data_IF_036477918044
#
_entry.id   IF_036477918044
#
_cell.length_a   1.000
_cell.length_b   1.000
_cell.length_c   1.000
_cell.angle_alpha   90.00
_cell.angle_beta   90.00
_cell.angle_gamma   90.00
#
_symmetry.space_group_name_H-M   'P 1'
#
loop_
_entity.id
_entity.type
_entity.pdbx_description
1 polymer ?
#
# COMPACT_ATOMS: atom_id res chain seq x y z
N UNK A 1 -12.83 12.11 -0.79
CA UNK A 1 -12.15 10.38 -1.01
C UNK A 1 -12.51 9.79 0.17
N UNK A 2 -13.45 9.97 0.79
CA UNK A 2 -13.65 8.81 2.09
C UNK A 2 -14.30 7.88 1.78
N UNK A 3 -13.40 6.66 2.27
CA UNK A 3 -13.53 5.23 2.46
C UNK A 3 -12.53 4.49 1.23
N UNK A 4 -12.00 4.73 0.84
CA UNK A 4 -10.63 4.03 -0.30
C UNK A 4 -9.79 3.66 0.90
N UNK A 5 -8.89 4.31 1.84
CA UNK A 5 -8.16 4.12 2.83
C UNK A 5 -8.76 2.36 3.42
N UNK A 6 -9.47 2.45 4.27
CA UNK A 6 -10.57 1.22 4.44
C UNK A 6 -10.41 -0.32 3.93
N UNK A 7 -11.17 0.54 2.66
CA UNK A 7 -10.85 -0.70 1.56
C UNK A 7 -9.84 -1.30 1.26
N UNK A 8 -8.83 -0.32 0.45
CA UNK A 8 -7.60 -0.65 1.00
C UNK A 8 -6.89 -1.70 1.67
N UNK A 9 -7.26 -1.18 3.04
CA UNK A 9 -6.63 -1.98 4.24
C UNK A 9 -7.45 -3.29 4.51
N UNK A 10 -8.77 -3.53 3.97
CA UNK A 10 -9.24 -4.52 4.06
C UNK A 10 -8.55 -5.74 2.67
N UNK A 11 -8.65 -5.23 1.87
CA UNK A 11 -8.18 -5.78 0.84
C UNK A 11 -6.57 -6.32 1.07
N UNK A 12 -5.91 -5.57 1.70
CA UNK A 12 -4.23 -6.02 1.96
C UNK A 12 -4.38 -7.27 3.15
N UNK A 13 -4.99 -6.52 3.70
CA UNK A 13 -4.93 -7.70 5.12
C UNK A 13 -5.72 -9.26 4.80
N UNK A 14 -6.79 -9.21 3.60
CA UNK A 14 -7.28 -10.28 2.96
C UNK A 14 -6.07 -11.09 2.30
N UNK A 15 -5.25 -10.46 1.09
CA UNK A 15 -4.50 -11.01 -0.01
C UNK A 15 -3.27 -11.33 1.08
N UNK A 16 -2.62 -10.69 2.46
CA UNK A 16 -1.72 -11.34 3.02
C UNK A 16 -2.20 -12.57 4.23
N UNK A 17 -3.24 -12.31 4.72
CA UNK A 17 -3.53 -13.39 5.50
C UNK A 17 -3.96 -14.56 4.61
N UNK A 18 -4.50 -14.62 3.27
CA UNK A 18 -4.75 -15.60 2.55
C UNK A 18 -3.53 -16.14 1.94
N UNK A 19 -1.97 -15.54 2.03
CA UNK A 19 -1.05 -15.94 1.75
C UNK A 19 -0.87 -15.68 0.04
N UNK A 20 -1.58 -15.15 -0.28
CA UNK A 20 -1.86 -15.04 -2.27
C UNK A 20 -0.93 -13.24 -2.81
N UNK A 21 -0.34 -13.08 -1.56
CA UNK A 21 0.74 -11.96 -1.68
C UNK A 21 2.00 -11.97 -0.28
N UNK A 22 2.44 -12.08 -0.96
CA UNK A 22 4.32 -11.22 -0.30
C UNK A 22 4.27 -9.81 0.72
N UNK A 23 4.04 -9.56 0.06
CA UNK A 23 3.89 -7.75 0.16
C UNK A 23 3.00 -7.08 -0.93
N UNK A 24 2.47 -6.50 0.13
CA UNK A 24 1.67 -5.53 -0.29
C UNK A 24 2.02 -3.76 -0.71
N UNK A 25 1.99 -3.11 -1.49
CA UNK A 25 2.93 -1.32 -2.10
C UNK A 25 2.01 -0.46 -1.80
N UNK A 26 1.96 0.01 -0.62
CA UNK A 26 0.42 1.25 -1.33
C UNK A 26 1.33 2.28 -0.22
N UNK A 27 0.78 3.20 0.28
CA UNK A 27 0.66 4.50 1.03
C UNK A 27 1.29 4.32 2.26
N UNK A 28 1.92 5.26 2.90
CA UNK A 28 1.46 5.57 4.39
C UNK A 28 1.75 6.88 4.52
N UNK A 29 0.93 7.76 5.50
CA UNK A 29 1.49 8.98 6.33
C UNK A 29 2.94 9.53 6.33
N UNK A 30 3.58 10.45 5.29
CA UNK A 30 4.47 10.68 5.47
C UNK A 30 4.41 12.25 7.09
N UNK A 31 6.19 12.01 7.35
CA UNK A 31 6.45 13.07 8.32
C UNK A 31 5.84 14.46 7.58
N UNK A 32 6.36 14.36 6.13
CA UNK A 32 6.38 15.66 5.28
C UNK A 32 4.84 16.23 5.42
N UNK A 33 4.05 17.51 4.99
CA UNK A 33 2.80 17.78 5.14
C UNK A 33 2.65 17.69 3.57
N UNK A 34 1.64 16.90 2.97
CA UNK A 34 1.34 16.85 1.72
C UNK A 34 2.00 15.77 1.39
N UNK A 35 3.10 15.33 1.95
CA UNK A 35 3.84 13.98 0.98
C UNK A 35 3.57 12.65 1.92
N UNK A 36 2.99 12.05 1.18
CA UNK A 36 2.49 10.38 1.20
C UNK A 36 3.89 9.66 0.75
N UNK A 37 4.43 8.82 2.01
CA UNK A 37 5.41 7.63 1.51
C UNK A 37 5.00 6.80 1.09
N UNK A 38 5.72 5.80 -0.35
CA UNK A 38 5.31 4.44 -0.14
C UNK A 38 5.72 3.73 0.78
N UNK A 39 5.09 2.11 1.05
CA UNK A 39 5.08 1.59 2.44
C UNK A 39 5.06 -0.25 1.51
N UNK A 40 6.19 -0.52 2.22
CA UNK A 40 5.68 -1.70 2.07
C UNK A 40 5.14 -2.45 3.24
N UNK A 41 4.15 -3.28 2.91
CA UNK A 41 3.38 -3.99 3.99
C UNK A 41 3.55 -5.42 3.30
N UNK A 42 4.21 -6.17 4.91
CA UNK A 42 4.38 -7.94 5.20
C UNK A 42 3.63 -8.27 5.72
N UNK A 43 2.70 -8.41 6.63
CA UNK A 43 2.13 -8.35 7.64
C UNK A 43 0.50 -7.89 7.69
N UNK A 44 -0.70 -8.50 7.52
CA UNK A 44 -2.02 -7.75 7.79
C UNK A 44 -2.35 -6.69 8.81
N UNK A 45 -1.07 -6.77 9.89
CA UNK A 45 -1.04 -5.70 11.28
C UNK A 45 -0.80 -4.82 10.57
N UNK A 46 0.36 -4.81 9.59
CA UNK A 46 0.47 -3.64 9.24
C UNK A 46 0.27 -2.80 7.89
N UNK A 47 -0.82 -3.50 7.50
CA UNK A 47 -1.81 -2.76 6.56
C UNK A 47 -2.35 -1.27 7.34
N UNK A 48 -3.09 -1.40 8.80
CA UNK A 48 -3.53 -0.53 9.12
C UNK A 48 -2.79 0.84 9.37
N UNK A 49 -1.57 0.21 8.58
CA UNK A 49 -0.64 1.94 8.59
C UNK A 49 -0.63 2.79 6.78
N UNK A 50 -1.38 1.96 6.13
CA UNK A 50 -1.96 1.98 4.68
C UNK A 50 -3.00 3.27 5.25
N UNK A 51 -2.53 4.16 3.89
CA UNK A 51 -3.64 5.67 3.62
C UNK A 51 -3.18 5.96 2.64
N UNK A 52 -4.37 6.21 2.11
CA UNK A 52 -4.71 7.27 0.50
C UNK A 52 -5.72 8.30 0.92
N UNK A 53 -4.59 9.39 0.22
CA UNK A 53 -5.51 10.81 0.07
C UNK A 53 -4.99 11.18 -1.29
N UNK A 54 -5.30 12.10 -1.65
CA UNK A 54 -5.19 13.23 -2.60
C UNK A 54 -3.12 13.53 -2.72
N UNK A 55 -2.28 13.52 -2.26
CA UNK A 55 -1.49 13.56 -1.57
C UNK A 55 -0.02 12.55 -2.30
N UNK A 56 -1.06 10.83 -2.54
CA UNK A 56 -0.34 9.81 -3.23
C UNK A 56 0.19 10.22 -4.55
N UNK A 57 0.81 10.73 -4.73
CA UNK A 57 1.39 10.82 -6.09
C UNK A 57 2.52 10.10 -6.53
N UNK A 58 3.11 9.43 -5.81
CA UNK A 58 4.65 8.39 -6.53
C UNK A 58 3.90 7.51 -6.51
N UNK A 59 4.80 7.12 -8.21
CA UNK A 59 4.55 5.95 -8.82
C UNK A 59 5.26 4.88 -8.14
N UNK A 60 4.56 4.13 -7.59
CA UNK A 60 4.71 3.09 -6.61
C UNK A 60 5.27 1.44 -7.88
N UNK A 61 4.98 1.89 -8.89
CA UNK A 61 5.71 0.41 -9.38
C UNK A 61 7.10 0.97 -9.98
N UNK A 62 7.56 1.94 -9.39
CA UNK A 62 9.23 1.70 -9.40
C UNK A 62 9.98 1.14 -8.48
N UNK A 63 8.89 0.68 -7.18
CA UNK A 63 9.62 -0.34 -6.50
C UNK A 63 9.24 -1.71 -6.71
N UNK A 64 8.85 -2.62 -8.18
CA UNK A 64 8.26 -3.69 -8.21
C UNK A 64 10.30 -4.31 -8.67
N UNK A 65 10.96 -3.19 -9.48
CA UNK A 65 12.22 -3.57 -10.15
C UNK A 65 12.71 -4.62 -9.24
N UNK A 66 13.66 -5.49 -9.92
CA UNK A 66 13.91 -6.66 -9.07
C UNK A 66 13.54 -7.83 -8.14
N UNK A 67 12.71 -7.15 -7.93
CA UNK A 67 11.82 -8.17 -7.42
C UNK A 67 11.02 -9.60 -7.68
N UNK A 68 11.23 -11.04 -6.98
CA UNK A 68 11.25 -11.77 -7.09
C UNK A 68 10.03 -12.35 -6.31
N UNK A 69 9.64 -11.48 -5.29
CA UNK A 69 8.14 -11.87 -4.24
C UNK A 69 6.44 -11.63 -5.37
N UNK A 70 5.73 -12.22 -4.83
CA UNK A 70 4.60 -11.90 -5.38
C UNK A 70 3.99 -10.70 -4.77
N UNK A 71 3.49 -9.69 -5.28
CA UNK A 71 3.38 -8.32 -4.71
C UNK A 71 2.01 -7.76 -4.81
N UNK A 72 1.39 -7.44 -3.98
CA UNK A 72 -0.20 -6.34 -4.43
C UNK A 72 0.55 -5.01 -4.61
N UNK A 73 -0.24 -4.37 -5.69
CA UNK A 73 0.24 -2.88 -5.79
C UNK A 73 -1.21 -2.22 -5.28
N UNK A 74 -1.30 -1.16 -5.08
CA UNK A 74 -2.01 0.01 -5.21
C UNK A 74 -2.14 1.06 -5.87
N UNK A 75 -2.76 0.81 -7.19
CA UNK A 75 -3.01 1.67 -8.65
C UNK A 75 -3.28 3.08 -8.23
N UNK A 76 -3.03 3.82 -8.63
CA UNK A 76 -4.19 4.83 -9.36
C UNK A 76 -4.04 5.35 -10.98
N UNK A 77 -5.16 5.58 -11.48
CA UNK A 77 -5.70 5.58 -12.42
C UNK A 77 -6.72 6.27 -13.04
#
# INVERSE_FOLDING_TARGET
MQGYTERIREAAKRLLAEKKVDVVIGFRKGTIPFMNEPFLVKTPDQADQLYWDGNCGINLANYLAKRTDKIGIVAKG
#
